data_IF_415530420426
#
_entry.id   IF_415530420426
#
_cell.length_a   1.000
_cell.length_b   1.000
_cell.length_c   1.000
_cell.angle_alpha   90.00
_cell.angle_beta   90.00
_cell.angle_gamma   90.00
#
_symmetry.space_group_name_H-M   'P 1'
#
loop_
_entity.id
_entity.type
_entity.pdbx_description
1 polymer ?
#
# COMPACT_ATOMS: atom_id res chain seq x y z
N UNK A 1 17.30 -10.68 -10.51
CA UNK A 1 17.57 -9.62 -9.60
C UNK A 1 16.65 -9.76 -8.74
N UNK A 2 16.46 -9.86 -7.72
CA UNK A 2 15.84 -9.98 -6.44
C UNK A 2 15.16 -8.95 -6.37
N UNK A 3 13.40 -8.62 -6.14
CA UNK A 3 12.80 -7.24 -5.84
C UNK A 3 13.04 -7.33 -4.20
N UNK A 4 13.69 -6.29 -3.99
CA UNK A 4 13.20 -6.13 -2.41
C UNK A 4 11.53 -5.87 -2.04
N UNK A 5 11.22 -6.69 -1.27
CA UNK A 5 10.13 -6.29 -0.90
C UNK A 5 9.56 -6.23 0.66
N UNK A 6 9.15 -5.01 1.13
CA UNK A 6 8.44 -4.59 2.58
C UNK A 6 7.30 -4.89 2.93
N UNK A 7 6.76 -5.98 3.48
CA UNK A 7 5.63 -6.01 4.03
C UNK A 7 5.49 -5.57 5.71
N UNK A 8 4.32 -4.24 5.80
CA UNK A 8 4.16 -4.14 6.84
C UNK A 8 2.84 -4.73 7.32
N UNK A 9 2.76 -5.59 8.70
CA UNK A 9 2.27 -6.89 8.54
C UNK A 9 1.18 -6.01 9.98
N UNK A 10 -0.47 -6.77 10.17
CA UNK A 10 -0.27 -6.09 11.60
C UNK A 10 -2.11 -6.35 11.13
N UNK A 11 -2.54 -6.86 12.27
CA UNK A 11 -4.25 -6.54 12.28
C UNK A 11 -4.75 -5.30 12.00
N UNK A 12 -6.45 -5.53 11.39
CA UNK A 12 -7.35 -4.52 11.28
C UNK A 12 -6.92 -3.29 12.47
N UNK A 13 -6.87 -2.18 11.78
CA UNK A 13 -6.40 -0.69 12.94
C UNK A 13 -5.02 -0.86 13.69
N UNK A 14 -4.29 -2.10 13.42
CA UNK A 14 -2.91 -2.01 14.01
C UNK A 14 -1.94 -0.78 14.02
N UNK A 15 -2.24 -0.22 13.04
CA UNK A 15 -1.29 1.12 13.17
C UNK A 15 -0.36 0.90 11.46
N UNK A 16 -0.78 0.01 10.74
CA UNK A 16 0.32 -0.14 9.53
C UNK A 16 0.21 1.25 8.79
N UNK A 17 -0.94 1.77 8.26
CA UNK A 17 -0.82 3.08 7.82
C UNK A 17 0.04 4.10 8.19
N UNK A 18 -0.16 3.98 9.93
CA UNK A 18 0.59 5.34 10.23
C UNK A 18 2.04 4.62 10.38
N UNK A 19 2.32 3.60 10.65
CA UNK A 19 4.08 2.94 10.77
C UNK A 19 4.77 3.44 9.08
N UNK A 20 3.68 2.94 8.17
CA UNK A 20 4.43 2.91 6.77
C UNK A 20 4.65 4.48 6.71
N UNK A 21 3.73 5.39 7.01
CA UNK A 21 3.78 6.95 6.81
C UNK A 21 5.08 7.57 7.62
N UNK A 22 5.40 7.15 9.17
CA UNK A 22 6.23 7.51 9.55
C UNK A 22 8.01 6.87 9.02
N UNK A 23 7.81 5.80 8.22
CA UNK A 23 8.71 5.39 7.65
C UNK A 23 9.17 6.04 6.37
N UNK A 24 7.74 5.88 5.71
CA UNK A 24 8.33 7.06 4.27
C UNK A 24 8.66 9.10 4.52
N UNK A 25 8.23 9.00 5.70
CA UNK A 25 8.68 10.36 6.17
C UNK A 25 10.24 10.36 6.38
N UNK A 26 10.56 9.15 7.01
CA UNK A 26 12.54 8.87 7.03
C UNK A 26 13.02 9.09 5.97
N UNK A 27 12.54 8.21 5.06
CA UNK A 27 13.40 7.89 3.60
C UNK A 27 12.99 9.11 3.00
N UNK A 28 12.36 9.87 3.27
CA UNK A 28 11.90 11.23 2.41
C UNK A 28 12.83 12.58 2.82
N UNK A 29 13.25 12.42 4.04
CA UNK A 29 14.87 13.23 4.47
C UNK A 29 15.56 12.81 4.20
N UNK A 30 15.65 11.27 4.09
CA UNK A 30 17.09 10.51 3.73
C UNK A 30 17.25 10.98 2.21
N UNK A 31 16.21 11.45 1.38
CA UNK A 31 16.31 11.84 -0.22
C UNK A 31 15.75 11.20 -1.01
N UNK A 32 14.88 10.16 -0.13
CA UNK A 32 14.69 8.85 -1.51
C UNK A 32 13.39 9.43 -2.22
N UNK A 33 12.82 9.05 -3.11
CA UNK A 33 11.41 9.78 -3.92
C UNK A 33 10.80 8.63 -3.37
N UNK A 34 9.56 8.98 -3.21
CA UNK A 34 8.35 8.04 -2.46
C UNK A 34 7.09 8.19 -4.00
N UNK A 35 6.51 6.88 -4.08
CA UNK A 35 5.35 6.97 -5.42
C UNK A 35 4.14 5.89 -4.72
N UNK A 36 3.61 6.09 -5.17
CA UNK A 36 2.01 4.60 -4.97
C UNK A 36 1.10 5.80 -3.81
N UNK A 37 0.29 4.71 -3.33
CA UNK A 37 -0.85 4.88 -2.50
C UNK A 37 -0.41 4.89 -1.06
N UNK A 38 -1.21 5.76 -0.43
CA UNK A 38 -1.34 5.99 1.20
C UNK A 38 -2.89 5.69 1.61
N UNK A 39 -3.60 4.92 2.71
CA UNK A 39 -4.51 5.49 2.72
C UNK A 39 -4.27 6.97 3.70
N UNK A 40 -5.39 8.21 3.34
CA UNK A 40 -5.76 8.84 4.38
C UNK A 40 -6.42 8.65 5.90
N UNK A 41 -5.69 8.77 7.17
CA UNK A 41 -6.11 8.25 8.15
C UNK A 41 -7.83 9.12 8.15
N UNK A 42 -8.64 8.69 9.04
CA UNK A 42 -10.01 9.19 9.34
C UNK A 42 -9.31 9.91 10.70
N UNK A 43 -10.30 11.25 10.57
CA UNK A 43 -9.94 12.06 12.03
C UNK A 43 -10.52 11.28 13.19
N UNK A 44 -9.98 11.49 14.40
CA UNK A 44 -9.89 11.51 15.44
C UNK A 44 -11.75 11.43 15.68
N UNK A 45 -12.25 10.18 16.42
CA UNK A 45 -14.01 10.37 16.77
C UNK A 45 -15.18 9.98 16.07
N UNK A 46 -14.97 10.31 14.42
CA UNK A 46 -15.78 9.93 13.35
C UNK A 46 -15.60 8.85 12.88
N UNK A 47 -16.83 7.94 12.12
CA UNK A 47 -16.97 6.90 12.13
C UNK A 47 -16.20 6.88 10.49
N UNK A 48 -15.50 5.61 10.26
CA UNK A 48 -15.39 5.69 8.67
C UNK A 48 -16.30 5.62 7.75
N UNK A 49 -16.63 6.89 6.94
CA UNK A 49 -17.49 6.77 6.13
C UNK A 49 -16.74 6.36 4.50
N UNK A 50 -15.72 6.88 4.66
CA UNK A 50 -15.13 6.56 3.20
C UNK A 50 -13.88 6.24 3.17
N UNK A 51 -13.13 5.46 2.15
CA UNK A 51 -12.08 5.30 2.43
C UNK A 51 -11.13 6.33 1.66
N UNK A 52 -10.14 6.77 1.30
CA UNK A 52 -9.29 8.18 0.91
C UNK A 52 -7.73 7.38 0.33
N UNK A 53 -7.85 7.41 -0.59
CA UNK A 53 -6.30 7.17 -0.97
C UNK A 53 -5.19 9.09 -1.60
N UNK A 54 -4.31 8.12 -1.34
CA UNK A 54 -3.14 9.89 -1.54
C UNK A 54 -2.20 9.47 -2.23
N UNK A 55 -1.96 9.90 -3.48
CA UNK A 55 -0.76 9.72 -4.52
C UNK A 55 0.62 10.33 -4.07
N UNK A 56 1.34 9.41 -3.28
CA UNK A 56 2.66 10.30 -2.83
C UNK A 56 3.60 11.25 -3.39
N UNK A 57 3.26 11.35 -4.79
CA UNK A 57 4.25 11.90 -5.22
C UNK A 57 3.62 12.59 -5.94
N UNK A 58 2.33 13.39 -6.14
CA UNK A 58 1.45 14.48 -6.64
C UNK A 58 0.73 15.02 -5.29
N UNK A 59 0.70 14.21 -4.26
CA UNK A 59 -0.28 14.79 -3.48
C UNK A 59 -1.68 14.92 -3.71
N UNK A 60 -2.73 14.22 -4.83
CA UNK A 60 -3.21 14.41 -5.74
C UNK A 60 -3.84 12.83 -4.56
N UNK A 61 -5.64 13.06 -4.03
CA UNK A 61 -6.05 11.96 -3.29
C UNK A 61 -7.78 12.23 -3.73
N UNK A 62 -7.97 10.35 -3.79
CA UNK A 62 -9.37 10.32 -4.66
C UNK A 62 -9.97 9.59 -3.36
N UNK A 63 -11.35 9.43 -3.12
CA UNK A 63 -12.40 8.38 -2.60
C UNK A 63 -12.65 7.08 -3.19
N UNK A 64 -12.01 6.19 -2.73
CA UNK A 64 -11.75 4.52 -3.21
C UNK A 64 -13.26 3.69 -2.67
N UNK A 65 -13.75 3.97 -1.73
CA UNK A 65 -14.61 3.74 -1.07
C UNK A 65 -15.51 4.40 0.07
N UNK A 66 -16.53 4.21 -0.36
CA UNK A 66 -17.78 5.12 0.26
C UNK A 66 -19.11 4.10 1.20
N UNK A 67 -19.52 4.26 2.19
CA UNK A 67 -20.77 3.46 2.59
C UNK A 67 -21.83 4.01 2.54
N UNK A 68 -21.96 5.00 1.29
CA UNK A 68 -23.14 4.92 0.45
C UNK A 68 -23.27 4.91 -0.79
N UNK A 69 -23.91 4.09 -1.97
CA UNK A 69 -24.31 3.98 -3.16
C UNK A 69 -23.94 5.38 -3.85
N UNK A 70 -23.35 5.02 -4.68
CA UNK A 70 -23.22 5.94 -5.90
C UNK A 70 -22.99 5.77 -7.41
N UNK A 71 -23.16 6.37 -8.33
CA UNK A 71 -23.30 5.58 -10.16
C UNK A 71 -21.93 5.19 -10.33
N UNK A 72 -21.81 4.03 -10.90
CA UNK A 72 -20.53 3.34 -11.17
C UNK A 72 -19.82 2.83 -10.14
N UNK A 73 -20.18 2.72 -8.81
CA UNK A 73 -19.39 1.66 -7.41
C UNK A 73 -20.17 0.37 -7.52
N UNK A 74 -19.47 -0.36 -7.03
CA UNK A 74 -19.79 -1.87 -6.84
C UNK A 74 -19.94 -2.35 -5.32
N UNK A 75 -20.66 -3.14 -4.91
CA UNK A 75 -21.24 -3.65 -3.70
C UNK A 75 -19.95 -4.53 -2.79
N UNK A 76 -19.30 -4.12 -1.79
CA UNK A 76 -18.54 -4.68 -1.62
C UNK A 76 -17.90 -4.61 0.15
N UNK A 77 -18.44 -5.42 0.89
CA UNK A 77 -18.99 -5.58 2.17
C UNK A 77 -19.87 -4.46 2.89
N UNK A 78 -19.82 -4.00 3.77
CA UNK A 78 -20.22 -2.89 4.39
C UNK A 78 -20.43 -0.96 3.53
N UNK A 79 -19.65 -1.53 2.34
CA UNK A 79 -18.96 -0.20 1.20
C UNK A 79 -19.07 -0.37 -0.13
N UNK A 80 -19.08 0.57 -0.93
CA UNK A 80 -18.94 0.74 -2.05
C UNK A 80 -18.17 1.05 -2.76
N UNK A 81 -17.22 -0.05 -3.74
CA UNK A 81 -15.84 0.32 -4.56
C UNK A 81 -16.25 1.47 -5.20
N UNK A 82 -15.32 2.62 -5.53
CA UNK A 82 -14.89 3.53 -7.02
C UNK A 82 -14.01 2.66 -7.84
N UNK A 83 -14.51 2.32 -9.19
CA UNK A 83 -14.03 1.80 -9.80
C UNK A 83 -12.87 2.84 -10.54
N UNK A 84 -13.44 3.58 -10.84
CA UNK A 84 -12.80 4.98 -11.50
C UNK A 84 -11.48 5.61 -11.02
N UNK A 85 -11.61 5.45 -9.46
CA UNK A 85 -10.55 5.85 -8.38
C UNK A 85 -9.38 4.76 -8.25
N UNK A 86 -10.06 3.40 -8.32
CA UNK A 86 -8.99 2.30 -8.80
C UNK A 86 -8.18 2.82 -10.29
N UNK A 87 -9.28 2.81 -11.02
CA UNK A 87 -8.49 2.78 -12.20
C UNK A 87 -7.41 4.27 -11.95
N UNK A 88 -7.60 4.97 -11.77
CA UNK A 88 -6.39 6.05 -11.53
C UNK A 88 -5.49 5.85 -10.24
N UNK A 89 -5.60 5.09 -9.31
CA UNK A 89 -4.88 5.12 -8.42
C UNK A 89 -3.54 3.95 -9.09
N UNK A 90 -4.31 2.89 -9.51
CA UNK A 90 -3.24 1.79 -11.05
C UNK A 90 -2.57 2.87 -11.60
N UNK A 91 -3.36 3.69 -12.64
CA UNK A 91 -2.40 4.50 -13.52
C UNK A 91 -1.07 5.53 -12.81
N UNK A 92 -1.73 6.12 -11.80
CA UNK A 92 -0.18 6.40 -10.78
C UNK A 92 0.67 5.91 -10.01
N UNK A 93 0.52 4.38 -9.71
CA UNK A 93 1.36 3.98 -9.30
C UNK A 93 2.52 3.33 -10.72
N UNK A 94 1.98 3.15 -11.80
CA UNK A 94 2.49 2.61 -13.16
C UNK A 94 3.30 4.02 -13.34
N UNK A 95 2.59 5.08 -12.97
CA UNK A 95 3.72 6.24 -13.93
C UNK A 95 4.36 6.49 -12.53
N UNK A 96 4.44 6.22 -11.61
CA UNK A 96 6.03 6.21 -9.97
C UNK A 96 6.36 5.59 -10.59
N UNK A 97 6.36 4.35 -11.06
CA UNK A 97 8.04 3.12 -10.82
C UNK A 97 9.04 3.87 -11.84
N UNK A 98 8.58 4.55 -12.41
CA UNK A 98 10.19 5.21 -13.23
C UNK A 98 10.71 6.36 -12.11
N UNK A 99 9.61 7.25 -11.72
CA UNK A 99 10.34 8.32 -10.78
C UNK A 99 10.30 8.27 -9.12
N UNK A 100 10.01 6.66 -8.38
CA UNK A 100 10.02 6.60 -6.99
C UNK A 100 11.37 5.59 -7.00
N UNK A 101 12.03 5.72 -5.54
CA UNK A 101 12.63 4.69 -5.32
C UNK A 101 12.12 3.76 -4.30
N UNK A 102 10.86 3.72 -4.19
CA UNK A 102 10.10 3.24 -3.73
C UNK A 102 8.81 3.59 -3.95
N UNK A 103 7.68 2.32 -3.83
CA UNK A 103 6.46 1.99 -4.10
C UNK A 103 5.67 1.32 -3.46
N UNK A 104 4.66 2.18 -2.91
CA UNK A 104 3.69 1.99 -2.01
C UNK A 104 2.41 1.50 -2.27
N UNK A 105 2.16 0.87 -1.66
CA UNK A 105 0.53 -0.13 -1.61
C UNK A 105 0.18 0.06 -0.19
N UNK A 106 -1.43 0.78 0.44
CA UNK A 106 -1.82 0.69 1.64
C UNK A 106 -3.43 0.61 0.90
N UNK A 107 -3.88 -0.64 1.34
CA UNK A 107 -3.78 -2.00 1.61
C UNK A 107 -3.35 -3.49 0.81
N UNK A 108 -2.77 -3.91 0.57
CA UNK A 108 -2.95 -5.44 -0.65
C UNK A 108 -3.25 -6.57 0.45
N UNK A 109 -4.50 -7.01 0.77
CA UNK A 109 -5.02 -7.91 0.86
C UNK A 109 -6.12 -8.74 0.04
N UNK A 110 -7.58 -8.57 0.49
CA UNK A 110 -8.56 -9.45 -0.47
C UNK A 110 -8.77 -9.10 -1.33
N UNK A 111 -8.89 -7.62 -1.49
CA UNK A 111 -9.37 -7.22 -3.44
C UNK A 111 -8.43 -7.91 -4.13
N UNK A 112 -6.79 -7.29 -3.85
CA UNK A 112 -5.94 -7.89 -4.70
C UNK A 112 -5.85 -9.39 -4.91
N UNK A 113 -5.96 -10.33 -4.04
CA UNK A 113 -5.80 -11.68 -4.13
C UNK A 113 -7.13 -11.85 -4.57
N UNK A 114 -8.43 -11.53 -5.15
CA UNK A 114 -9.35 -11.65 -6.13
C UNK A 114 -9.49 -11.17 -7.47
N UNK A 115 -8.10 -10.33 -7.43
CA UNK A 115 -7.46 -9.84 -8.93
C UNK A 115 -8.44 -8.43 -8.67
N UNK A 116 -8.82 -8.03 -8.19
CA UNK A 116 -9.18 -6.27 -7.92
C UNK A 116 -8.19 -5.28 -7.56
N UNK A 117 -8.55 -3.90 -7.10
CA UNK A 117 -8.20 -2.91 -6.46
C UNK A 117 -6.83 -3.07 -6.92
N UNK A 118 -5.31 -2.86 -6.09
CA UNK A 118 -4.11 -2.80 -6.95
C UNK A 118 -3.64 -3.98 -7.76
N UNK A 119 -4.44 -5.21 -8.16
CA UNK A 119 -4.06 -5.66 -8.65
C UNK A 119 -3.61 -5.20 -10.35
N UNK A 120 -3.55 -4.54 -10.99
CA UNK A 120 -3.04 -4.50 -12.06
C UNK A 120 -1.38 -4.02 -12.05
N UNK A 121 -1.86 -2.91 -11.10
CA UNK A 121 -0.29 -2.61 -10.99
C UNK A 121 0.66 -2.91 -10.03
N UNK A 122 0.13 -3.85 -9.21
CA UNK A 122 1.00 -4.18 -8.33
C UNK A 122 2.05 -5.71 -9.11
N UNK A 123 1.13 -6.23 -9.91
CA UNK A 123 1.59 -6.99 -10.87
C UNK A 123 2.74 -6.76 -11.82
N UNK A 124 2.73 -5.37 -12.45
CA UNK A 124 3.25 -5.07 -13.34
C UNK A 124 4.82 -4.37 -11.96
N UNK A 125 4.47 -3.89 -11.25
CA UNK A 125 5.45 -3.32 -10.15
C UNK A 125 6.25 -4.98 -9.55
N UNK A 126 5.64 -5.82 -9.48
CA UNK A 126 6.20 -7.10 -9.26
C UNK A 126 7.20 -7.70 -10.02
N UNK A 127 6.76 -7.29 -11.31
CA UNK A 127 7.60 -7.67 -12.57
C UNK A 127 8.76 -6.88 -13.00
N UNK A 128 8.46 -5.58 -12.95
CA UNK A 128 9.35 -5.18 -13.77
C UNK A 128 9.83 -3.57 -13.04
N UNK A 129 9.63 -2.93 -11.72
CA UNK A 129 9.91 -2.16 -10.52
C UNK A 129 11.31 -2.59 -9.89
N UNK A 130 12.07 -1.32 -10.62
CA UNK A 130 13.73 -1.73 -9.88
C UNK A 130 13.97 -1.15 -8.42
N UNK A 131 13.11 -0.56 -8.10
CA UNK A 131 13.46 -0.17 -6.66
C UNK A 131 12.48 -1.07 -5.48
N UNK A 132 12.35 -0.23 -4.16
CA UNK A 132 11.50 -1.02 -3.42
C UNK A 132 10.32 -0.88 -3.23
N UNK A 133 9.34 -2.35 -3.21
CA UNK A 133 7.79 -2.59 -2.92
C UNK A 133 7.74 -2.53 -1.57
N UNK A 134 6.96 -1.36 -1.19
CA UNK A 134 6.50 -1.56 0.30
C UNK A 134 5.05 -1.40 0.50
N UNK A 135 4.28 -2.66 1.63
CA UNK A 135 2.91 -3.34 1.52
C UNK A 135 2.02 -3.22 2.28
N UNK A 136 1.32 -2.26 2.75
CA UNK A 136 0.64 -3.12 4.54
C UNK A 136 0.05 -4.09 3.74
N UNK A 137 -0.08 -5.16 4.61
CA UNK A 137 -1.42 -6.71 4.38
C UNK A 137 -1.32 -6.76 6.28
N UNK A 138 -2.74 -7.55 5.84
CA UNK A 138 -2.93 -8.23 7.17
C UNK A 138 -2.49 -9.18 8.03
N UNK A 139 -2.27 -9.51 9.32
CA UNK A 139 -1.36 -10.78 9.79
C UNK A 139 -1.91 -12.10 8.74
N UNK A 140 -3.60 -12.01 8.64
CA UNK A 140 -3.97 -13.36 8.33
C UNK A 140 -3.89 -13.63 6.76
N UNK A 141 -3.44 -12.49 6.39
CA UNK A 141 -3.05 -12.26 4.55
C UNK A 141 -1.52 -12.71 4.02
N UNK A 142 -0.62 -12.23 5.11
CA UNK A 142 0.52 -12.19 4.75
C UNK A 142 1.21 -13.45 3.99
N UNK A 143 0.82 -14.46 4.49
CA UNK A 143 1.63 -16.00 3.27
C UNK A 143 0.55 -16.15 1.82
N UNK A 144 -0.44 -15.72 2.41
CA UNK A 144 -1.51 -15.54 1.14
C UNK A 144 -1.01 -15.34 0.07
N UNK A 145 -0.69 -13.66 0.20
CA UNK A 145 0.19 -12.93 -0.33
C UNK A 145 1.28 -13.18 -1.22
N UNK A 146 2.12 -13.51 -0.62
CA UNK A 146 3.67 -14.10 -1.05
C UNK A 146 3.23 -15.06 -1.86
N UNK A 147 2.39 -16.22 -1.23
CA UNK A 147 2.17 -17.18 -2.53
C UNK A 147 1.30 -17.01 -3.53
N UNK A 148 0.18 -16.24 -3.56
CA UNK A 148 -0.53 -15.65 -4.59
C UNK A 148 -0.02 -14.86 -5.69
N UNK A 149 1.24 -14.25 -5.15
CA UNK A 149 2.06 -13.49 -6.39
C UNK A 149 3.21 -13.81 -6.29
N UNK A 150 3.31 -15.01 -6.12
CA UNK A 150 4.80 -15.68 -6.78
C UNK A 150 5.94 -15.19 -5.81
N UNK A 151 5.85 -14.17 -4.89
CA UNK A 151 6.82 -13.45 -4.51
C UNK A 151 8.02 -14.43 -3.35
N UNK A 152 9.03 -14.65 -3.91
CA UNK A 152 10.46 -15.21 -3.45
C UNK A 152 10.50 -14.44 -1.83
N UNK A 153 10.03 -15.76 -0.83
CA UNK A 153 10.01 -15.57 0.92
C UNK A 153 11.38 -15.26 1.46
N UNK A 154 12.77 -15.09 0.63
CA UNK A 154 14.02 -14.81 1.09
C UNK A 154 13.91 -13.22 0.79
N UNK A 155 13.33 -12.98 -0.32
CA UNK A 155 13.84 -11.46 -0.76
C UNK A 155 12.26 -10.85 0.66
N UNK A 156 11.41 -11.10 1.06
CA UNK A 156 10.85 -10.53 1.97
C UNK A 156 11.04 -10.35 3.07
N UNK A 157 11.21 -8.42 3.85
CA UNK A 157 11.44 -8.09 5.18
C UNK A 157 10.07 -7.98 5.49
N UNK A 158 9.43 -8.88 6.58
CA UNK A 158 8.35 -8.64 7.39
C UNK A 158 8.27 -7.80 8.20
N UNK A 159 7.76 -6.28 8.43
CA UNK A 159 8.01 -5.58 9.79
C UNK A 159 6.68 -5.46 10.62
N UNK A 160 6.19 -5.97 11.84
CA UNK A 160 4.81 -6.00 12.11
C UNK A 160 4.90 -4.16 12.63
N UNK A 161 3.77 -3.76 12.69
CA UNK A 161 2.52 -2.86 13.11
C UNK A 161 2.68 -2.35 14.18
N UNK A 162 3.74 -2.76 15.04
CA UNK A 162 3.81 -3.04 16.61
C UNK A 162 5.25 -2.45 16.61
N UNK A 163 6.13 -2.68 15.93
CA UNK A 163 7.63 -1.88 15.59
C UNK A 163 7.71 -0.72 15.99
N UNK A 164 8.19 0.05 16.93
CA UNK A 164 9.00 1.98 16.28
C UNK A 164 8.70 2.22 15.35
N UNK A 165 8.63 3.28 15.23
CA UNK A 165 9.13 4.05 13.69
C UNK A 165 11.16 3.99 13.72
N UNK A 166 11.82 4.12 14.69
CA UNK A 166 13.14 3.62 14.57
C UNK A 166 13.57 2.63 14.25
N UNK A 167 13.17 1.75 14.91
CA UNK A 167 13.17 0.05 14.29
C UNK A 167 12.94 -0.44 13.26
N UNK A 168 11.88 0.16 12.80
CA UNK A 168 11.40 -0.19 11.11
C UNK A 168 12.02 0.70 10.64
N UNK A 169 12.22 2.11 10.47
CA UNK A 169 13.35 2.93 9.88
C UNK A 169 14.18 1.60 9.94
N UNK A 170 15.56 1.21 10.47
CA UNK A 170 16.60 0.75 10.76
C UNK A 170 16.91 -0.38 10.12
N UNK A 171 15.28 -1.81 10.14
CA UNK A 171 15.09 -2.22 9.33
C UNK A 171 15.32 -2.48 7.68
N UNK A 172 14.53 -1.25 7.28
CA UNK A 172 14.65 -0.76 6.08
C UNK A 172 15.47 -0.32 5.36
N UNK A 173 16.21 0.47 6.02
CA UNK A 173 17.70 1.16 5.48
C UNK A 173 18.79 -0.10 5.55
N UNK A 174 18.72 -0.75 6.47
CA UNK A 174 19.91 -2.06 6.29
C UNK A 174 19.27 -3.05 5.00
N UNK A 175 18.08 -2.70 4.44
CA UNK A 175 17.51 -3.95 3.96
C UNK A 175 17.77 -2.88 2.19
N UNK A 176 18.14 -1.86 2.17
CA UNK A 176 18.76 -1.57 1.00
C UNK A 176 19.65 -1.85 0.26
#
# INVERSE_FOLDING_TARGET
>A
MQHKIIIISGDKNSGKTRLMYAICSLLDFDGYSIGGMIQVPTLPGHFKTTYTLSDQLTGHSEIILNDKEKEGCTPYKNFYIDNSAFLWANEQIIQAMEKSDYLLFDEVGMLELQKKGFYPSLIKALKGYKGIIMMAVRDTYVEEVIQNFSIDRQSVLIIPSTSTSDEAYRMVSSHE
#
